data_IF_318831229521
#
_entry.id   IF_318831229521
#
_cell.length_a   1.000
_cell.length_b   1.000
_cell.length_c   1.000
_cell.angle_alpha   90.00
_cell.angle_beta   90.00
_cell.angle_gamma   90.00
#
_symmetry.space_group_name_H-M   'P 1'
#
loop_
_entity.id
_entity.type
_entity.pdbx_description
1 polymer ?
#
# COMPACT_ATOMS: atom_id res chain seq x y z
N UNK A 1 -22.91 19.78 -7.54
CA UNK A 1 -23.19 21.13 -6.15
C UNK A 1 -23.23 20.39 -5.33
N UNK A 2 -22.28 19.45 -4.33
CA UNK A 2 -22.59 18.97 -3.14
C UNK A 2 -22.51 20.16 -1.85
N UNK A 3 -24.19 19.87 -1.43
CA UNK A 3 -24.41 20.75 0.04
C UNK A 3 -24.00 20.30 0.88
N UNK A 4 -23.11 21.22 1.14
CA UNK A 4 -21.92 21.11 2.85
C UNK A 4 -22.74 21.56 3.56
N UNK A 5 -23.03 20.26 4.42
CA UNK A 5 -23.62 19.88 5.73
C UNK A 5 -23.28 20.82 7.02
N UNK A 6 -23.96 21.62 7.43
CA UNK A 6 -23.43 22.32 8.50
C UNK A 6 -22.82 21.52 10.06
N UNK A 7 -22.85 21.01 10.35
CA UNK A 7 -22.64 20.05 11.14
C UNK A 7 -21.17 19.29 11.17
N UNK A 8 -20.50 19.26 10.44
CA UNK A 8 -18.85 18.93 10.33
C UNK A 8 -17.91 19.61 11.18
N UNK A 9 -17.62 19.29 11.96
CA UNK A 9 -16.68 20.38 12.80
C UNK A 9 -15.18 20.79 11.90
N UNK A 10 -14.98 22.20 11.80
CA UNK A 10 -14.13 22.87 10.45
C UNK A 10 -12.49 21.94 10.93
N UNK A 11 -12.29 20.87 10.69
CA UNK A 11 -11.37 20.42 10.38
C UNK A 11 -11.60 18.76 9.74
N UNK A 12 -12.98 18.02 9.74
CA UNK A 12 -13.10 16.92 8.80
C UNK A 12 -12.67 17.47 8.07
N UNK A 13 -11.33 17.14 7.42
CA UNK A 13 -10.81 16.61 6.25
C UNK A 13 -10.60 15.31 6.07
N UNK A 14 -11.72 14.44 5.82
CA UNK A 14 -11.64 12.88 4.88
C UNK A 14 -10.36 12.56 4.43
N UNK A 15 -9.56 12.51 5.11
CA UNK A 15 -8.06 12.02 4.76
C UNK A 15 -8.25 10.50 3.91
N UNK A 16 -8.97 10.25 2.84
CA UNK A 16 -9.29 9.19 1.83
C UNK A 16 -7.78 9.08 1.89
N UNK A 17 -7.43 7.91 2.52
CA UNK A 17 -6.48 6.81 1.98
C UNK A 17 -7.13 5.67 1.14
N UNK A 18 -6.39 5.68 -0.24
CA UNK A 18 -6.77 4.04 -0.81
C UNK A 18 -6.05 3.14 -0.09
N UNK A 19 -6.96 1.98 0.36
CA UNK A 19 -6.09 0.84 0.80
C UNK A 19 -5.75 0.09 -0.11
N UNK A 20 -4.52 -0.27 -0.41
CA UNK A 20 -2.91 -0.57 -1.10
C UNK A 20 -3.55 -1.79 -1.29
N UNK A 21 -3.77 -2.77 -0.29
CA UNK A 21 -3.85 -4.04 -0.20
C UNK A 21 -4.76 -4.52 -0.62
N UNK A 22 -4.83 -6.20 -1.67
CA UNK A 22 -6.20 -6.78 -2.08
C UNK A 22 -5.45 -8.24 -2.20
N UNK A 23 -6.74 -9.21 -1.40
CA UNK A 23 -6.74 -10.53 -1.64
C UNK A 23 -6.93 -11.11 -2.82
N UNK A 24 -6.20 -12.39 -3.46
CA UNK A 24 -6.70 -12.88 -4.04
C UNK A 24 -6.81 -14.54 -3.69
N UNK A 25 -7.42 -14.94 -3.69
CA UNK A 25 -7.83 -16.34 -2.86
C UNK A 25 -7.68 -16.07 -1.24
N UNK A 26 -6.26 -16.73 -1.31
CA UNK A 26 -5.42 -17.02 -0.10
C UNK A 26 -4.35 -16.36 0.52
N UNK A 27 -4.47 -15.54 -1.04
CA UNK A 27 -2.93 -14.49 -0.86
C UNK A 27 -3.20 -13.27 -0.82
N UNK A 28 -2.17 -12.67 -0.38
CA UNK A 28 -2.54 -11.13 0.04
C UNK A 28 -1.04 -10.70 -1.03
N UNK A 29 -1.63 -8.98 -1.42
CA UNK A 29 -0.60 -8.21 -2.41
C UNK A 29 -0.88 -6.73 -1.82
N UNK A 30 0.38 -6.34 -2.11
CA UNK A 30 0.23 -4.71 -2.56
C UNK A 30 0.45 -3.95 -3.55
N UNK A 31 -0.06 -3.00 -4.03
CA UNK A 31 0.35 -2.15 -4.72
C UNK A 31 1.11 -0.76 -4.48
N UNK A 32 2.17 -1.04 -5.61
CA UNK A 32 3.16 0.12 -5.50
C UNK A 32 2.70 1.40 -6.09
N UNK A 33 3.09 2.76 -6.15
CA UNK A 33 2.80 3.96 -6.73
C UNK A 33 3.27 3.85 -8.07
N UNK A 34 3.94 3.06 -8.76
CA UNK A 34 4.76 3.07 -9.56
C UNK A 34 4.04 2.04 -10.56
N UNK A 35 2.64 1.26 -10.15
CA UNK A 35 2.25 0.32 -10.88
C UNK A 35 2.65 -1.02 -10.68
N UNK A 36 3.50 -1.84 -10.00
CA UNK A 36 3.49 -2.89 -9.09
C UNK A 36 2.63 -3.64 -8.44
N UNK A 37 2.85 -4.68 -8.43
CA UNK A 37 1.80 -5.51 -7.19
C UNK A 37 2.69 -6.50 -6.73
N UNK A 38 3.07 -6.57 -5.81
CA UNK A 38 4.27 -7.10 -4.56
C UNK A 38 3.40 -8.34 -3.58
N UNK A 39 3.48 -9.11 -3.90
CA UNK A 39 3.40 -10.81 -3.35
C UNK A 39 3.81 -11.90 -3.49
N UNK A 40 3.21 -12.85 -3.29
CA UNK A 40 2.59 -12.99 -2.62
C UNK A 40 2.88 -13.28 -0.73
N UNK A 41 1.88 -12.72 0.09
CA UNK A 41 1.83 -12.82 1.25
C UNK A 41 0.72 -13.35 1.80
N UNK A 42 0.86 -14.13 2.98
CA UNK A 42 0.35 -14.92 3.97
C UNK A 42 -1.21 -14.42 4.42
N UNK A 43 -0.93 -13.39 4.91
CA UNK A 43 -2.03 -12.00 5.36
C UNK A 43 -1.16 -11.04 5.10
N UNK A 44 -2.86 -9.97 5.31
CA UNK A 44 -2.85 -8.68 5.27
C UNK A 44 -1.58 -7.98 6.20
N UNK A 45 -1.14 -8.49 7.21
CA UNK A 45 0.08 -8.55 8.34
C UNK A 45 1.09 -8.36 7.60
N UNK A 46 1.29 -9.65 7.06
CA UNK A 46 2.76 -9.81 6.29
C UNK A 46 2.83 -8.71 4.91
N UNK A 47 1.66 -8.68 4.37
CA UNK A 47 1.88 -7.58 2.91
C UNK A 47 2.33 -6.31 3.43
N UNK A 48 1.55 -5.59 5.02
CA UNK A 48 1.93 -4.43 5.56
C UNK A 48 3.03 -4.31 5.70
N UNK A 49 3.95 -4.88 6.51
CA UNK A 49 5.39 -5.77 6.92
C UNK A 49 6.17 -5.29 5.62
N UNK A 50 5.86 -5.73 4.49
CA UNK A 50 5.99 -5.77 2.99
C UNK A 50 6.40 -4.68 2.54
N UNK A 51 4.89 -4.10 2.63
CA UNK A 51 5.01 -2.55 2.73
C UNK A 51 5.89 -1.43 2.99
N UNK A 52 5.89 -1.77 4.35
CA UNK A 52 6.88 -0.45 5.03
C UNK A 52 8.15 -0.76 4.86
N UNK A 53 8.68 -2.10 4.34
CA UNK A 53 10.42 -2.47 4.26
C UNK A 53 10.06 -1.97 2.69
N UNK A 54 9.34 -1.81 1.68
CA UNK A 54 9.43 -0.99 0.39
C UNK A 54 9.28 0.20 0.28
N UNK A 55 8.89 0.83 0.72
CA UNK A 55 9.10 2.03 1.70
C UNK A 55 9.93 2.55 1.93
N UNK A 56 10.94 1.96 3.12
CA UNK A 56 12.11 2.12 3.51
C UNK A 56 13.30 2.12 2.45
N UNK A 57 13.39 0.85 2.12
CA UNK A 57 14.13 0.95 0.97
C UNK A 57 13.81 2.03 -0.54
N UNK A 58 12.78 2.53 -0.57
CA UNK A 58 12.60 3.34 -1.17
C UNK A 58 13.18 4.35 -1.10
N UNK A 59 12.99 5.33 0.20
CA UNK A 59 13.70 6.34 1.04
C UNK A 59 14.85 6.59 0.94
N UNK A 60 15.50 5.00 1.16
CA UNK A 60 16.99 5.20 1.05
C UNK A 60 17.66 5.39 -0.37
N UNK A 61 17.04 5.67 -1.25
CA UNK A 61 17.08 5.48 -2.77
C UNK A 61 17.71 4.08 -3.17
N UNK A 62 17.43 2.66 -2.06
CA UNK A 62 18.57 1.87 -2.67
C UNK A 62 17.68 0.94 -3.60
N UNK A 63 16.29 1.19 -4.14
CA UNK A 63 15.93 0.44 -5.15
C UNK A 63 16.25 1.54 -6.64
N UNK A 64 17.09 0.45 -7.01
CA UNK A 64 17.52 0.48 -8.74
C UNK A 64 16.80 0.00 -9.35
N UNK A 65 16.20 0.49 -10.64
CA UNK A 65 15.13 -0.02 -11.57
C UNK A 65 15.09 -0.83 -11.99
N UNK A 66 16.43 -1.87 -12.17
CA UNK A 66 15.93 -3.22 -12.17
C UNK A 66 15.85 -4.28 -10.91
N UNK A 67 15.72 -3.53 -9.81
CA UNK A 67 15.57 -4.98 -9.18
C UNK A 67 14.11 -5.46 -8.67
N UNK A 68 13.61 -6.02 -9.46
CA UNK A 68 12.38 -7.72 -9.28
C UNK A 68 12.60 -8.12 -7.59
N UNK A 69 12.75 -7.24 -7.27
CA UNK A 69 11.99 -7.75 -5.58
C UNK A 69 10.80 -8.60 -5.65
N UNK A 70 11.10 -9.66 -6.11
CA UNK A 70 10.15 -10.85 -6.28
C UNK A 70 10.78 -11.56 -4.55
N UNK A 71 10.11 -10.86 -3.47
CA UNK A 71 10.10 -11.68 -2.21
C UNK A 71 9.16 -12.53 -2.07
N UNK A 72 9.29 -13.79 -2.97
CA UNK A 72 8.84 -15.37 -3.17
C UNK A 72 9.26 -16.14 -1.63
N UNK A 73 8.22 -16.06 -0.86
CA UNK A 73 8.04 -17.59 -0.03
C UNK A 73 9.38 -18.61 0.49
N UNK A 74 9.93 -18.40 1.27
CA UNK A 74 10.44 -19.91 1.88
C UNK A 74 9.77 -20.96 2.78
#
# INVERSE_FOLDING_TARGET
>A
MARKRKSDPPGARTRYRTNRFVQEGKEWYFFTREGSVEGPFEDEFKASEGLQVYVQVLNLNLLTVDSGLAMASA
#
